data_IF_377663200507
#
_entry.id   IF_377663200507
#
_cell.length_a   1.000
_cell.length_b   1.000
_cell.length_c   1.000
_cell.angle_alpha   90.00
_cell.angle_beta   90.00
_cell.angle_gamma   90.00
#
_symmetry.space_group_name_H-M   'P 1'
#
loop_
_entity.id
_entity.type
_entity.pdbx_description
1 polymer ?
#
# COMPACT_ATOMS: atom_id res chain seq x y z
N UNK A 1 -1.92 -4.46 -11.91
CA UNK A 1 -2.37 -5.75 -10.69
C UNK A 1 -1.36 -6.66 -10.71
N UNK A 2 -1.10 -6.87 -9.46
CA UNK A 2 0.28 -8.21 -9.23
C UNK A 2 -0.41 -9.30 -8.39
N UNK A 3 0.09 -10.33 -8.65
CA UNK A 3 -0.20 -11.52 -7.72
C UNK A 3 0.32 -12.26 -6.21
N UNK A 4 1.91 -11.11 -6.46
CA UNK A 4 1.99 -11.35 -4.69
C UNK A 4 3.39 -10.21 -4.14
N UNK A 5 3.36 -9.94 -2.85
CA UNK A 5 4.28 -8.68 -2.92
C UNK A 5 4.41 -9.35 -1.55
N UNK A 6 6.00 -8.62 -1.61
CA UNK A 6 6.49 -9.21 0.34
C UNK A 6 6.46 -7.87 1.54
N UNK A 7 6.48 -6.34 0.64
CA UNK A 7 5.70 -5.80 1.52
C UNK A 7 4.56 -5.12 1.20
N UNK A 8 4.10 -4.56 2.06
CA UNK A 8 2.71 -3.64 2.08
C UNK A 8 2.75 -1.92 2.20
N UNK A 9 4.05 -1.58 2.47
CA UNK A 9 4.15 -0.08 2.26
C UNK A 9 3.83 0.52 0.97
N UNK A 10 4.34 -0.12 0.00
CA UNK A 10 4.15 0.44 -1.27
C UNK A 10 3.22 -0.50 -2.43
N UNK A 11 2.37 0.89 -2.63
CA UNK A 11 1.26 0.69 -3.88
C UNK A 11 1.82 0.95 -5.12
N UNK A 12 2.47 0.24 -5.66
CA UNK A 12 2.51 0.79 -7.59
C UNK A 12 1.04 1.31 -8.23
N UNK A 13 0.96 2.16 -8.48
CA UNK A 13 -0.25 3.07 -8.93
C UNK A 13 -0.20 3.32 -10.38
N UNK A 14 1.05 3.69 -11.02
CA UNK A 14 1.20 3.44 -12.62
C UNK A 14 2.74 2.88 -13.36
N UNK A 15 2.73 2.47 -13.75
CA UNK A 15 4.05 2.17 -14.77
C UNK A 15 3.97 2.59 -16.06
N UNK A 16 4.72 3.84 -16.04
CA UNK A 16 4.95 4.38 -17.74
C UNK A 16 6.02 4.00 -18.44
N UNK A 17 6.73 3.20 -19.33
CA UNK A 17 7.56 2.69 -20.45
C UNK A 17 7.95 4.18 -21.25
N UNK A 18 9.14 4.18 -21.46
CA UNK A 18 9.50 5.04 -22.80
C UNK A 18 10.55 4.65 -23.20
N UNK A 19 11.36 5.02 -24.27
CA UNK A 19 12.82 4.18 -24.84
C UNK A 19 13.52 4.74 -24.09
N UNK A 20 13.63 5.44 -22.88
CA UNK A 20 15.19 5.91 -22.65
C UNK A 20 14.50 5.23 -20.87
N UNK A 21 13.56 4.93 -20.24
CA UNK A 21 13.19 4.42 -18.88
C UNK A 21 12.08 3.48 -19.09
N UNK A 22 11.94 3.36 -18.08
CA UNK A 22 10.72 2.47 -17.24
C UNK A 22 10.87 3.39 -15.75
N UNK A 23 9.31 4.05 -16.02
CA UNK A 23 9.04 4.87 -14.72
C UNK A 23 7.95 3.78 -13.48
N UNK A 24 8.39 3.60 -12.50
CA UNK A 24 7.24 3.19 -11.37
C UNK A 24 6.51 3.98 -10.71
N UNK A 25 5.78 4.34 -10.57
CA UNK A 25 4.96 5.34 -9.73
C UNK A 25 4.15 4.47 -8.65
N UNK A 26 5.09 5.26 -7.50
CA UNK A 26 4.22 4.68 -6.23
C UNK A 26 4.13 5.50 -4.92
N UNK A 27 2.61 4.56 -4.33
CA UNK A 27 2.13 5.40 -3.17
C UNK A 27 2.26 4.78 -2.01
N UNK A 28 3.28 5.23 -1.31
CA UNK A 28 3.69 4.30 -0.17
C UNK A 28 2.98 5.02 0.97
N UNK A 29 2.16 4.06 1.88
CA UNK A 29 1.06 4.16 2.96
C UNK A 29 1.93 3.37 4.27
N UNK A 30 2.33 4.49 5.46
CA UNK A 30 2.62 3.86 6.58
C UNK A 30 2.83 4.89 8.01
N UNK A 31 3.12 4.37 8.62
CA UNK A 31 3.13 5.42 10.34
C UNK A 31 3.53 6.87 10.23
N UNK A 32 2.57 7.52 10.38
CA UNK A 32 3.10 9.09 10.52
C UNK A 32 3.89 9.38 11.70
N UNK A 33 5.27 9.50 11.04
CA UNK A 33 6.65 9.79 11.62
C UNK A 33 7.71 9.13 11.69
N UNK A 34 7.57 7.89 11.11
CA UNK A 34 8.09 6.50 11.20
C UNK A 34 8.55 6.16 9.66
N UNK A 35 9.83 6.15 9.23
CA UNK A 35 10.52 5.94 8.25
C UNK A 35 10.33 4.75 7.07
N UNK A 36 10.33 5.24 5.83
CA UNK A 36 10.31 4.13 4.65
C UNK A 36 12.25 4.22 3.90
N UNK A 37 12.54 3.09 3.13
CA UNK A 37 13.75 3.32 2.75
C UNK A 37 13.81 2.16 1.47
N UNK A 38 13.97 3.56 0.11
CA UNK A 38 14.32 2.15 -1.09
C UNK A 38 15.69 1.73 -1.57
N UNK A 39 16.40 0.92 -1.85
CA UNK A 39 16.99 0.78 -2.16
C UNK A 39 17.53 0.78 -3.66
N UNK A 40 19.11 1.67 -4.07
CA UNK A 40 19.75 1.40 -5.18
C UNK A 40 19.61 0.39 -5.69
N UNK A 41 19.73 -0.76 -5.16
CA UNK A 41 19.97 -2.36 -5.60
C UNK A 41 19.10 -3.04 -6.25
N UNK A 42 17.83 -2.18 -6.24
CA UNK A 42 16.15 -2.39 -7.10
C UNK A 42 16.83 -2.79 -7.99
N UNK A 43 15.79 -3.29 -8.95
CA UNK A 43 15.58 -3.85 -10.34
C UNK A 43 14.37 -4.35 -10.44
N UNK A 44 13.69 -4.82 -12.05
CA UNK A 44 13.01 -5.19 -12.82
C UNK A 44 13.63 -6.20 -13.28
N UNK A 45 12.42 -7.70 -13.26
CA UNK A 45 12.69 -8.49 -13.83
C UNK A 45 11.65 -8.94 -14.88
N UNK A 46 11.86 -9.40 -16.10
CA UNK A 46 10.69 -9.67 -16.82
C UNK A 46 10.53 -11.13 -16.38
N UNK A 47 9.40 -11.63 -16.21
CA UNK A 47 8.61 -12.68 -15.51
C UNK A 47 8.89 -13.78 -16.77
N UNK A 48 8.88 -13.49 -17.97
CA UNK A 48 8.89 -14.57 -18.67
C UNK A 48 10.70 -15.00 -19.03
N UNK A 49 11.34 -13.73 -19.23
CA UNK A 49 12.47 -13.81 -19.89
C UNK A 49 13.52 -14.09 -18.50
N UNK A 50 13.23 -13.51 -17.42
CA UNK A 50 14.47 -13.25 -16.51
C UNK A 50 15.14 -12.24 -16.38
N UNK A 51 15.22 -11.42 -17.40
CA UNK A 51 15.96 -10.41 -17.92
C UNK A 51 15.92 -9.35 -16.65
N UNK A 52 17.04 -8.86 -16.31
CA UNK A 52 16.88 -7.70 -15.17
C UNK A 52 16.83 -6.44 -15.77
N UNK A 53 16.56 -5.59 -15.63
CA UNK A 53 16.91 -4.43 -15.56
C UNK A 53 16.75 -2.84 -14.40
N UNK A 54 17.88 -2.47 -14.45
CA UNK A 54 18.36 -1.99 -13.29
C UNK A 54 18.39 -0.57 -12.72
N UNK A 55 17.81 -0.28 -11.44
CA UNK A 55 17.28 1.10 -11.35
C UNK A 55 18.56 1.81 -11.44
N UNK A 56 18.10 3.16 -12.16
CA UNK A 56 18.80 4.03 -12.57
C UNK A 56 18.71 5.83 -12.02
N UNK A 57 17.64 5.64 -10.86
CA UNK A 57 17.49 7.13 -10.00
C UNK A 57 16.00 6.67 -9.60
N UNK A 58 15.54 8.03 -8.63
CA UNK A 58 14.39 8.18 -8.10
C UNK A 58 14.12 9.60 -8.28
N UNK A 59 12.69 9.92 -7.80
CA UNK A 59 12.47 11.21 -8.12
C UNK A 59 11.23 11.36 -6.35
N UNK A 60 11.10 12.33 -5.63
CA UNK A 60 10.12 12.57 -4.12
C UNK A 60 10.68 11.64 -3.53
N UNK A 61 12.05 10.97 -3.40
CA UNK A 61 12.49 10.07 -2.45
C UNK A 61 13.93 9.88 -2.49
N UNK A 62 14.74 10.06 -1.33
CA UNK A 62 16.05 9.72 -1.17
C UNK A 62 16.63 8.31 -0.97
N UNK A 63 17.30 7.75 -2.32
CA UNK A 63 18.01 6.39 -1.95
C UNK A 63 18.83 6.06 -1.23
N UNK A 64 18.49 5.13 -0.56
CA UNK A 64 19.43 4.64 0.74
C UNK A 64 19.43 4.70 2.38
N UNK A 65 18.70 6.10 1.97
CA UNK A 65 18.76 6.65 3.53
C UNK A 65 16.94 6.67 4.05
N UNK A 66 16.81 6.39 5.25
CA UNK A 66 15.72 6.62 5.80
C UNK A 66 14.75 7.87 5.48
N UNK A 67 13.50 8.41 5.07
CA UNK A 67 12.75 8.88 4.72
C UNK A 67 11.92 8.72 5.39
N UNK A 68 11.42 9.88 6.53
CA UNK A 68 10.79 10.08 7.47
C UNK A 68 8.87 9.94 6.49
N UNK A 69 8.15 9.81 6.95
CA UNK A 69 6.60 10.06 6.68
C UNK A 69 6.12 11.21 7.13
N UNK A 70 5.35 12.09 6.15
CA UNK A 70 4.39 13.41 6.97
C UNK A 70 3.30 12.63 7.78
N UNK A 71 3.00 13.91 8.37
CA UNK A 71 1.67 13.62 9.24
C UNK A 71 0.90 13.16 8.88
N UNK A 72 0.47 12.76 7.18
CA UNK A 72 -0.81 12.40 6.23
C UNK A 72 -0.28 10.51 6.55
N UNK A 73 1.02 10.41 6.72
CA UNK A 73 1.47 8.77 6.64
C UNK A 73 1.09 8.17 5.25
N UNK A 74 1.46 9.52 3.92
CA UNK A 74 0.98 9.16 2.83
C UNK A 74 2.15 9.81 1.85
N UNK A 75 2.83 9.05 1.14
CA UNK A 75 4.38 9.50 0.07
C UNK A 75 4.18 9.15 -1.03
N UNK A 76 3.81 10.01 -2.25
CA UNK A 76 4.06 9.28 -3.47
C UNK A 76 5.72 9.63 -3.75
N UNK A 77 6.41 9.09 -4.38
CA UNK A 77 7.48 9.25 -5.23
C UNK A 77 7.30 8.06 -6.53
N UNK A 78 9.05 8.35 -7.48
CA UNK A 78 9.05 8.09 -8.72
C UNK A 78 10.46 6.56 -8.44
N UNK A 79 10.37 5.39 -8.90
CA UNK A 79 12.02 4.40 -9.03
C UNK A 79 11.81 4.90 -10.68
N UNK A 80 12.86 4.36 -10.98
CA UNK A 80 13.47 4.82 -12.28
C UNK A 80 14.44 3.60 -12.89
N UNK A 81 13.64 3.12 -13.87
CA UNK A 81 14.70 1.73 -14.22
C UNK A 81 15.16 1.99 -15.51
N UNK A 82 15.99 1.10 -16.31
CA UNK A 82 16.30 0.89 -17.38
C UNK A 82 14.80 0.15 -18.46
N UNK A 83 15.25 0.70 -19.73
CA UNK A 83 13.54 0.90 -20.33
C UNK A 83 13.33 -0.67 -20.57
N UNK A 84 11.84 -0.92 -20.42
CA UNK A 84 11.53 -2.59 -20.47
C UNK A 84 11.30 -2.16 -22.13
N UNK A 85 11.60 -3.46 -22.81
CA UNK A 85 10.65 -4.04 -24.23
C UNK A 85 9.26 -3.48 -24.28
N UNK A 86 8.58 -3.00 -25.35
CA UNK A 86 6.98 -3.03 -25.30
C UNK A 86 6.49 -4.33 -25.27
N UNK A 87 7.34 -5.64 -25.78
CA UNK A 87 6.42 -7.02 -25.57
C UNK A 87 6.50 -7.39 -24.55
N UNK A 88 7.42 -6.87 -23.34
CA UNK A 88 7.09 -6.87 -21.84
C UNK A 88 5.80 -6.98 -21.11
N UNK A 89 5.15 -8.45 -21.01
CA UNK A 89 3.56 -8.24 -20.36
C UNK A 89 3.23 -8.15 -18.72
N UNK A 90 4.77 -8.86 -18.38
CA UNK A 90 4.96 -8.95 -16.85
C UNK A 90 5.82 -9.05 -16.34
N UNK A 91 6.19 -7.96 -14.84
CA UNK A 91 7.38 -7.49 -14.55
C UNK A 91 7.33 -8.17 -12.91
N UNK A 92 8.80 -8.32 -12.06
CA UNK A 92 8.63 -8.68 -11.05
C UNK A 92 9.69 -6.86 -10.29
N UNK A 93 8.76 -6.32 -9.75
CA UNK A 93 9.87 -5.59 -8.41
C UNK A 93 10.92 -5.97 -7.72
N UNK A 94 12.01 -6.33 -7.51
CA UNK A 94 13.07 -7.41 -6.90
C UNK A 94 13.92 -6.03 -6.18
N UNK A 95 14.06 -6.46 -4.74
CA UNK A 95 15.22 -6.16 -4.09
C UNK A 95 16.11 -7.24 -3.25
N UNK A 96 17.46 -7.54 -3.63
CA UNK A 96 18.14 -8.23 -2.85
C UNK A 96 18.10 -8.29 -1.62
N UNK A 97 18.85 -6.95 -0.79
CA UNK A 97 19.13 -7.14 0.30
C UNK A 97 17.68 -6.31 0.90
N UNK A 98 16.37 -6.07 0.35
CA UNK A 98 15.49 -5.80 0.94
C UNK A 98 14.25 -6.76 0.45
N UNK A 99 13.52 -8.17 0.82
CA UNK A 99 12.68 -8.66 0.72
C UNK A 99 11.30 -8.08 1.03
N UNK A 100 11.31 -7.16 1.94
CA UNK A 100 9.86 -6.79 1.97
C UNK A 100 9.49 -5.81 1.02
N UNK A 101 10.10 -5.11 0.08
CA UNK A 101 9.58 -4.60 -0.50
C UNK A 101 9.44 -5.20 -2.12
N UNK A 102 9.41 -6.59 -1.97
CA UNK A 102 9.20 -7.16 -3.41
C UNK A 102 8.05 -7.66 -3.74
N UNK A 103 7.57 -7.35 -4.89
CA UNK A 103 6.26 -7.16 -5.28
C UNK A 103 6.43 -8.21 -6.68
N UNK A 104 5.64 -9.32 -6.64
CA UNK A 104 5.42 -9.90 -8.47
C UNK A 104 4.51 -10.13 -9.39
N UNK A 105 4.65 -10.42 -10.58
CA UNK A 105 3.68 -10.66 -11.36
C UNK A 105 2.87 -9.82 -11.66
N UNK A 106 3.65 -9.00 -11.65
CA UNK A 106 3.16 -7.07 -11.73
C UNK A 106 2.75 -7.01 -13.16
N UNK A 107 0.92 -7.31 -13.59
CA UNK A 107 0.81 -6.71 -15.11
C UNK A 107 1.02 -5.30 -15.57
N UNK A 108 1.41 -5.76 -16.96
CA UNK A 108 1.87 -4.29 -17.84
C UNK A 108 0.98 -4.08 -18.84
N UNK A 109 -0.15 -5.03 -18.57
CA UNK A 109 -1.57 -5.22 -19.51
C UNK A 109 -2.46 -4.32 -19.21
N UNK A 110 -3.02 -3.40 -19.86
CA UNK A 110 -3.90 -2.42 -19.42
C UNK A 110 -5.47 -2.91 -18.88
N UNK A 111 -5.93 -2.76 -17.56
CA UNK A 111 -7.31 -3.85 -17.11
C UNK A 111 -8.06 -2.54 -17.41
N UNK A 112 -9.20 -2.89 -17.94
CA UNK A 112 -10.47 -2.21 -17.70
C UNK A 112 -11.18 -1.91 -16.66
N UNK A 113 -11.33 -1.03 -16.06
CA UNK A 113 -11.14 -0.84 -14.84
C UNK A 113 -12.59 -1.74 -13.87
N UNK A 114 -12.33 -2.03 -13.24
CA UNK A 114 -13.20 -2.68 -12.04
C UNK A 114 -13.47 -1.82 -11.16
N UNK A 115 -15.00 -1.85 -10.93
CA UNK A 115 -15.87 -1.19 -9.81
C UNK A 115 -14.82 -0.56 -8.68
N UNK A 116 -15.17 0.71 -8.18
CA UNK A 116 -14.02 0.95 -6.97
C UNK A 116 -14.51 0.24 -5.69
N UNK A 117 -13.60 -0.36 -5.29
CA UNK A 117 -14.45 -1.20 -4.16
C UNK A 117 -15.15 -0.61 -2.89
N UNK A 118 -15.63 -1.17 -2.23
CA UNK A 118 -16.49 -0.18 -0.87
C UNK A 118 -15.47 0.22 0.10
N UNK A 119 -14.31 -0.08 -0.29
CA UNK A 119 -13.18 0.75 0.96
C UNK A 119 -13.35 2.18 0.67
N UNK A 120 -13.54 2.60 -0.76
CA UNK A 120 -13.11 4.64 -0.81
C UNK A 120 -14.00 4.93 0.41
N UNK A 121 -14.79 4.43 1.39
CA UNK A 121 -15.76 5.23 2.04
C UNK A 121 -14.82 4.94 3.43
N UNK A 122 -14.12 4.38 3.42
CA UNK A 122 -13.28 4.52 5.02
C UNK A 122 -11.88 3.74 4.70
N UNK A 123 -10.84 4.26 3.42
CA UNK A 123 -9.70 4.65 3.25
C UNK A 123 -9.49 5.64 3.90
N UNK A 124 -8.02 5.89 4.43
CA UNK A 124 -7.25 6.80 5.48
C UNK A 124 -6.45 6.35 6.37
N UNK A 125 -6.17 7.52 7.00
CA UNK A 125 -5.32 7.89 8.34
C UNK A 125 -6.82 7.75 9.65
N UNK A 126 -7.16 7.28 10.48
CA UNK A 126 -8.24 7.53 11.74
C UNK A 126 -7.68 7.95 12.92
N UNK A 127 -8.31 9.04 13.70
CA UNK A 127 -7.85 9.25 14.71
C UNK A 127 -8.98 9.10 15.55
N UNK A 128 -8.57 8.97 17.24
CA UNK A 128 -9.83 8.52 18.10
C UNK A 128 -10.60 10.06 18.38
N UNK A 129 -11.66 9.95 18.47
CA UNK A 129 -12.67 11.32 18.96
C UNK A 129 -12.56 11.83 20.12
N UNK A 130 -12.21 11.01 21.01
CA UNK A 130 -11.74 10.92 22.90
C UNK A 130 -11.36 11.69 23.29
N UNK A 131 -10.84 12.70 22.51
CA UNK A 131 -10.04 14.31 22.61
C UNK A 131 -8.43 14.26 22.56
N UNK A 132 -7.64 12.88 22.50
CA UNK A 132 -6.55 12.71 22.26
C UNK A 132 -6.07 12.85 20.54
N UNK A 133 -6.83 12.90 19.88
CA UNK A 133 -6.27 13.29 18.88
C UNK A 133 -5.21 11.94 18.28
N UNK A 134 -5.22 10.60 19.18
CA UNK A 134 -4.45 9.84 18.76
C UNK A 134 -4.88 9.14 17.48
N UNK A 135 -3.81 8.88 16.41
CA UNK A 135 -3.95 7.67 15.45
C UNK A 135 -3.97 6.35 15.98
N UNK A 136 -4.73 5.87 15.28
CA UNK A 136 -5.08 4.20 15.95
C UNK A 136 -4.84 3.53 14.43
N UNK A 137 -6.01 3.86 13.58
CA UNK A 137 -5.95 3.17 11.94
C UNK A 137 -5.25 3.72 11.03
N UNK A 138 -4.87 2.74 10.32
CA UNK A 138 -4.31 3.51 8.60
C UNK A 138 -5.30 2.41 7.61
N UNK A 139 -6.13 2.33 7.08
CA UNK A 139 -7.33 1.36 6.35
C UNK A 139 -6.80 2.05 4.53
N UNK A 140 -6.52 1.11 3.68
CA UNK A 140 -5.68 0.99 2.80
C UNK A 140 -6.13 0.15 1.67
N UNK A 141 -5.94 0.27 0.39
CA UNK A 141 -6.24 -0.77 -0.23
C UNK A 141 -5.90 -2.04 -0.19
N UNK A 142 -4.81 -2.35 0.27
CA UNK A 142 -3.97 -3.82 0.54
C UNK A 142 -3.74 -4.38 1.97
N UNK A 143 -3.47 -3.01 2.69
CA UNK A 143 -3.08 -2.81 3.57
C UNK A 143 -4.20 -2.09 5.36
N UNK A 144 -4.02 -2.99 6.47
CA UNK A 144 -4.71 -2.06 7.62
C UNK A 144 -3.51 -2.02 8.56
N UNK A 145 -2.99 -0.83 9.28
CA UNK A 145 -2.37 -0.46 10.39
C UNK A 145 -3.03 -0.27 11.59
N UNK A 146 -2.80 -1.09 12.55
CA UNK A 146 -3.66 -0.99 13.79
C UNK A 146 -2.58 -1.29 14.60
N UNK A 147 -3.05 -0.72 16.17
CA UNK A 147 -1.85 -1.37 17.12
C UNK A 147 -0.39 -1.71 16.67
N UNK A 148 0.25 -0.75 16.12
CA UNK A 148 1.21 -0.38 15.80
C UNK A 148 2.01 -1.93 14.66
N UNK A 149 0.92 -2.53 14.38
CA UNK A 149 1.11 -3.40 13.20
C UNK A 149 0.64 -3.66 11.85
N UNK A 150 0.90 -4.49 11.28
CA UNK A 150 0.73 -4.59 9.68
C UNK A 150 -0.23 -5.41 9.15
N UNK A 151 -1.14 -5.45 8.68
CA UNK A 151 -2.44 -6.35 8.12
C UNK A 151 -2.03 -6.43 6.82
N UNK A 152 -1.89 -7.73 6.13
CA UNK A 152 -3.01 -7.57 4.31
C UNK A 152 -4.22 -7.71 4.88
N UNK A 153 -5.13 -6.91 4.05
CA UNK A 153 -6.24 -7.13 3.99
C UNK A 153 -6.78 -8.03 3.17
N UNK A 154 -7.21 -9.09 3.36
CA UNK A 154 -7.82 -10.38 2.66
C UNK A 154 -8.98 -10.69 1.93
N UNK A 155 -10.15 -10.05 2.59
CA UNK A 155 -11.59 -9.70 2.38
C UNK A 155 -12.19 -8.55 2.59
N UNK A 156 -13.18 -7.66 1.74
CA UNK A 156 -13.72 -6.72 2.31
C UNK A 156 -15.17 -6.94 1.35
N UNK A 157 -15.83 -6.84 2.30
CA UNK A 157 -17.47 -7.03 2.06
C UNK A 157 -17.99 -5.92 2.47
N UNK A 158 -19.40 -5.23 1.60
CA UNK A 158 -20.27 -4.49 2.32
C UNK A 158 -21.72 -4.99 2.58
N UNK A 159 -21.72 -5.06 4.11
CA UNK A 159 -23.36 -5.46 4.41
C UNK A 159 -23.88 -4.28 4.48
N UNK A 160 -25.30 -4.00 3.73
CA UNK A 160 -25.84 -2.89 4.50
C UNK A 160 -24.92 -1.11 4.44
N UNK A 161 -25.11 -0.89 5.76
CA UNK A 161 -24.12 0.44 5.71
C UNK A 161 -23.02 -0.05 6.16
N UNK A 162 -22.78 -1.03 6.64
CA UNK A 162 -21.11 -1.54 7.44
C UNK A 162 -20.52 -2.17 6.12
N UNK A 163 -18.81 -2.14 6.44
CA UNK A 163 -18.17 -2.46 5.64
C UNK A 163 -17.40 -3.64 6.62
N UNK A 164 -17.35 -5.04 6.31
CA UNK A 164 -16.41 -5.94 6.65
C UNK A 164 -15.31 -6.01 6.59
N UNK A 165 -14.36 -6.06 7.42
CA UNK A 165 -12.74 -5.91 6.66
C UNK A 165 -12.63 -8.00 7.82
N UNK A 166 -11.49 -8.19 6.55
CA UNK A 166 -10.59 -9.82 7.54
C UNK A 166 -9.64 -9.18 6.77
N UNK A 167 -8.46 -9.08 8.24
CA UNK A 167 -7.27 -8.79 7.70
C UNK A 167 -6.36 -10.04 8.78
N UNK A 168 -4.55 -9.95 7.95
CA UNK A 168 -4.04 -10.91 8.37
C UNK A 168 -2.96 -10.30 8.92
N UNK A 169 -2.16 -10.33 9.85
CA UNK A 169 -1.18 -9.84 11.13
C UNK A 169 0.07 -10.91 10.07
N UNK A 170 1.13 -9.60 9.47
CA UNK A 170 2.21 -9.82 8.69
C UNK A 170 3.25 -10.93 9.35
N UNK A 171 3.19 -10.52 10.82
CA UNK A 171 4.38 -11.41 11.64
C UNK A 171 3.75 -12.11 12.23
N UNK A 172 2.59 -12.96 12.28
CA UNK A 172 2.50 -13.93 13.00
C UNK A 172 1.23 -14.57 12.46
N UNK A 173 0.43 -14.07 11.55
CA UNK A 173 -0.84 -14.44 10.66
C UNK A 173 -1.28 -14.77 11.29
N UNK A 174 -1.59 -13.59 12.38
CA UNK A 174 -3.07 -13.93 13.26
C UNK A 174 -4.19 -13.40 12.22
N UNK A 175 -5.34 -13.41 12.19
CA UNK A 175 -6.48 -13.26 11.26
C UNK A 175 -7.60 -12.23 12.35
N UNK A 176 -7.91 -10.90 12.28
CA UNK A 176 -8.79 -9.81 12.79
C UNK A 176 -10.15 -9.56 11.55
N UNK A 177 -10.49 -9.19 12.24
CA UNK A 177 -12.47 -8.99 11.60
C UNK A 177 -12.03 -7.57 12.21
N UNK A 178 -12.70 -6.51 11.49
CA UNK A 178 -13.23 -4.77 11.39
C UNK A 178 -14.69 -4.83 10.86
N UNK A 179 -15.02 -4.35 11.62
CA UNK A 179 -16.51 -4.20 11.04
C UNK A 179 -16.16 -2.08 11.11
N UNK A 180 -16.31 -1.52 10.20
CA UNK A 180 -16.53 -0.33 9.63
C UNK A 180 -17.57 -0.12 9.45
N UNK A 181 -18.60 1.23 10.26
CA UNK A 181 -19.89 1.84 9.74
C UNK A 181 -19.04 4.00 9.61
N UNK A 182 -19.51 4.16 8.04
CA UNK A 182 -18.94 5.44 8.02
C UNK A 182 -20.50 6.15 8.37
N UNK A 183 -19.85 7.50 9.06
CA UNK A 183 -20.58 8.15 9.24
C UNK A 183 -20.99 9.24 8.31
N UNK A 184 -22.41 10.03 8.13
CA UNK A 184 -22.60 11.42 7.79
C UNK A 184 -21.58 12.25 7.79
N UNK A 185 -21.25 12.27 9.20
CA UNK A 185 -20.09 13.46 8.93
C UNK A 185 -18.94 13.70 8.94
N UNK A 186 -18.42 12.41 8.04
CA UNK A 186 -17.25 12.00 7.54
C UNK A 186 -16.25 10.80 8.26
N UNK A 187 -16.77 10.57 9.52
CA UNK A 187 -16.24 10.02 10.60
C UNK A 187 -16.80 8.32 10.01
N UNK A 188 -16.21 7.60 11.22
CA UNK A 188 -16.63 6.33 10.98
C UNK A 188 -16.59 5.65 12.45
N UNK A 189 -17.50 4.57 12.57
CA UNK A 189 -17.12 3.50 13.72
C UNK A 189 -16.26 2.15 13.43
N UNK A 190 -15.55 1.94 14.25
CA UNK A 190 -14.80 1.04 13.78
C UNK A 190 -14.79 0.10 15.15
N UNK A 191 -15.20 -1.16 15.06
CA UNK A 191 -14.76 -2.59 15.91
C UNK A 191 -13.97 -3.56 15.54
N UNK A 192 -13.48 -3.89 16.26
CA UNK A 192 -12.50 -5.15 16.47
C UNK A 192 -13.50 -6.30 17.02
N UNK A 193 -12.88 -7.94 16.68
CA UNK A 193 -13.20 -8.89 17.09
C UNK A 193 -12.36 -8.76 18.55
N UNK A 194 -11.64 -7.66 19.45
CA UNK A 194 -11.33 -7.44 20.53
C UNK A 194 -11.21 -6.15 21.35
N UNK A 195 -12.01 -5.33 20.24
CA UNK A 195 -12.65 -4.13 20.55
C UNK A 195 -14.21 -3.44 20.73
N UNK A 196 -14.65 -2.87 21.65
CA UNK A 196 -15.54 -2.22 21.85
C UNK A 196 -15.99 -1.61 20.36
N UNK A 197 -17.21 -0.91 19.88
CA UNK A 197 -16.90 0.01 19.10
C UNK A 197 -16.85 1.15 19.47
N UNK A 198 -16.17 1.92 18.42
CA UNK A 198 -15.30 3.47 18.90
C UNK A 198 -15.55 4.67 17.81
N UNK A 199 -15.33 5.53 18.06
CA UNK A 199 -15.52 6.46 16.77
C UNK A 199 -14.16 7.38 16.73
N UNK A 200 -14.01 7.39 15.69
CA UNK A 200 -12.93 8.16 14.55
C UNK A 200 -12.76 8.97 13.55
N UNK A 201 -12.01 9.64 13.81
CA UNK A 201 -12.20 10.96 12.38
C UNK A 201 -11.48 10.81 11.70
N UNK A 202 -11.41 11.17 10.35
CA UNK A 202 -10.13 11.27 9.04
C UNK A 202 -9.74 12.45 9.20
N UNK A 203 -8.75 12.21 9.35
CA UNK A 203 -7.77 13.65 9.35
C UNK A 203 -7.90 13.63 7.25
N UNK A 204 -8.32 15.16 7.16
CA UNK A 204 -8.22 15.77 5.65
C UNK A 204 -6.60 16.35 5.22
#
# INVERSE_FOLDING_TARGET
PFKARSGSISNITRIERTPESTRVYIHAIFRPHWWIKEKGTSYLEDATTGKKYKFKGAEGIEINKEVYMPDSGEKDYVLIFEPLPEETQTIHLLSPTNYEGNTYDISLIPQKGKNTPPLAAVKGNWFKTDGSGQWEYGIYDSITIMNNRIYTNESIRKKGKRIEMTVKDKQNGTIRTLLITPQKSGNCIIKTDQTNELSYTRQK
#
